data_IF_171934409016
#
_entry.id   IF_171934409016
#
_cell.length_a   1.000
_cell.length_b   1.000
_cell.length_c   1.000
_cell.angle_alpha   90.00
_cell.angle_beta   90.00
_cell.angle_gamma   90.00
#
_symmetry.space_group_name_H-M   'P 1'
#
loop_
_entity.id
_entity.type
_entity.pdbx_description
1 polymer ?
#
# COMPACT_ATOMS: atom_id res chain seq x y z
N UNK A 1 -13.49 -20.71 -11.23
CA UNK A 1 -13.11 -19.72 -10.20
C UNK A 1 -11.44 -19.43 -10.54
N UNK A 2 -11.15 -17.65 -10.87
CA UNK A 2 -10.18 -17.44 -10.90
C UNK A 2 -9.46 -16.81 -9.23
N UNK A 3 -8.31 -17.64 -8.81
CA UNK A 3 -7.79 -17.14 -7.64
C UNK A 3 -7.23 -15.77 -8.01
N UNK A 4 -7.15 -15.00 -6.87
CA UNK A 4 -6.69 -13.92 -6.66
C UNK A 4 -5.35 -14.20 -5.94
N UNK A 5 -4.12 -13.51 -6.48
CA UNK A 5 -2.82 -13.69 -6.15
C UNK A 5 -1.86 -12.25 -6.37
N UNK A 6 -1.30 -12.36 -6.18
CA UNK A 6 -0.49 -10.55 -5.82
C UNK A 6 0.79 -11.14 -6.63
N UNK A 7 1.26 -10.45 -8.07
CA UNK A 7 2.41 -10.48 -8.14
C UNK A 7 3.24 -8.86 -8.44
N UNK A 8 4.58 -9.31 -8.45
CA UNK A 8 5.47 -7.88 -8.23
C UNK A 8 4.99 -7.16 -9.55
N UNK A 9 4.81 -5.49 -9.20
CA UNK A 9 4.79 -4.88 -10.59
C UNK A 9 5.57 -4.34 -11.28
N UNK A 10 5.52 -4.28 -12.22
CA UNK A 10 6.02 -4.04 -13.51
C UNK A 10 6.36 -2.37 -14.23
N UNK A 11 7.34 -1.98 -15.24
CA UNK A 11 6.94 -0.63 -15.68
C UNK A 11 5.37 -0.30 -16.11
N UNK A 12 5.52 -1.49 -17.34
CA UNK A 12 4.10 -1.51 -17.87
C UNK A 12 2.78 -1.34 -17.35
N UNK A 13 2.67 -1.36 -15.59
CA UNK A 13 1.73 -1.69 -14.67
C UNK A 13 1.41 0.35 -14.34
N UNK A 14 2.50 1.21 -14.92
CA UNK A 14 2.67 2.58 -14.43
C UNK A 14 1.10 3.03 -14.67
N UNK A 15 0.61 3.46 -15.32
CA UNK A 15 -0.38 3.86 -15.83
C UNK A 15 -1.46 3.47 -15.08
N UNK A 16 -2.17 1.70 -14.42
CA UNK A 16 -2.89 1.66 -13.53
C UNK A 16 -2.54 1.79 -12.37
N UNK A 17 -1.23 1.63 -11.99
CA UNK A 17 -0.73 2.05 -10.32
C UNK A 17 -1.20 3.25 -10.29
N UNK A 18 -0.74 4.19 -10.81
CA UNK A 18 -1.09 5.64 -10.86
C UNK A 18 -2.50 5.87 -10.74
N UNK A 19 -3.58 5.35 -11.61
CA UNK A 19 -4.90 5.15 -10.86
C UNK A 19 -5.04 5.21 -9.98
N UNK A 20 -4.68 3.43 -9.50
CA UNK A 20 -5.13 3.56 -7.62
C UNK A 20 -4.35 4.69 -7.24
N UNK A 21 -3.30 4.76 -6.92
CA UNK A 21 -3.00 5.94 -6.14
C UNK A 21 -3.38 7.13 -6.28
N UNK A 22 -3.83 7.43 -7.61
CA UNK A 22 -4.59 9.25 -7.08
C UNK A 22 -6.03 8.58 -6.42
N UNK A 23 -7.01 7.44 -6.69
CA UNK A 23 -7.75 6.87 -5.96
C UNK A 23 -7.83 7.19 -4.46
N UNK A 24 -6.54 6.35 -4.24
CA UNK A 24 -5.97 6.05 -3.03
C UNK A 24 -5.88 7.39 -2.03
N UNK A 25 -5.28 8.42 -2.73
CA UNK A 25 -4.86 9.88 -1.97
C UNK A 25 -6.51 10.50 -2.04
N UNK A 26 -7.25 10.60 -2.96
CA UNK A 26 -8.72 10.95 -2.98
C UNK A 26 -9.36 10.34 -1.42
N UNK A 27 -9.42 9.81 -1.37
CA UNK A 27 -9.94 9.12 -0.17
C UNK A 27 -9.10 9.03 1.00
N UNK A 28 -7.94 8.73 1.04
CA UNK A 28 -7.22 8.79 2.60
C UNK A 28 -6.41 10.32 3.00
N UNK A 29 -6.02 11.01 1.84
CA UNK A 29 -5.21 12.13 1.76
C UNK A 29 -5.17 13.40 2.75
N UNK A 30 -4.59 13.37 3.57
CA UNK A 30 -4.54 14.48 4.99
C UNK A 30 -4.49 15.80 4.65
N UNK A 31 -3.58 16.07 3.24
CA UNK A 31 -2.84 17.08 2.84
C UNK A 31 -2.61 16.66 1.60
N UNK A 32 -2.57 17.96 0.56
CA UNK A 32 -2.97 18.46 -0.84
C UNK A 32 -2.02 17.38 -1.78
N UNK A 33 -2.33 16.44 -2.38
CA UNK A 33 -1.49 15.55 -2.82
C UNK A 33 -0.53 16.23 -4.28
N UNK A 34 0.49 15.82 -4.49
CA UNK A 34 0.86 16.10 -5.84
C UNK A 34 1.56 14.59 -6.65
N UNK A 35 1.03 15.41 -7.98
CA UNK A 35 0.80 13.86 -8.87
C UNK A 35 2.11 14.10 -9.26
N UNK A 36 3.24 14.71 -9.70
CA UNK A 36 4.27 14.83 -10.05
C UNK A 36 5.39 13.64 -8.88
N UNK A 37 5.08 13.68 -7.55
CA UNK A 37 6.00 13.00 -6.88
C UNK A 37 4.81 11.46 -6.02
N UNK A 38 3.53 11.97 -6.67
CA UNK A 38 2.98 10.16 -6.56
C UNK A 38 3.56 9.38 -7.91
N UNK A 39 3.70 9.96 -9.17
CA UNK A 39 4.35 9.72 -10.22
C UNK A 39 5.98 9.10 -9.95
N UNK A 40 6.93 9.32 -8.71
CA UNK A 40 8.25 9.69 -8.86
C UNK A 40 8.07 8.36 -7.82
N UNK A 41 7.49 8.29 -7.10
CA UNK A 41 7.41 6.92 -6.18
C UNK A 41 6.71 5.92 -6.45
N UNK A 42 5.76 5.92 -7.94
CA UNK A 42 5.26 4.36 -8.63
C UNK A 42 6.10 4.09 -9.51
N UNK A 43 6.95 5.10 -10.04
CA UNK A 43 7.66 4.25 -10.94
C UNK A 43 9.03 4.05 -10.16
N UNK A 44 9.28 4.31 -8.94
CA UNK A 44 10.49 3.92 -8.44
C UNK A 44 10.45 2.50 -8.01
N UNK A 45 9.14 2.15 -7.24
CA UNK A 45 8.47 1.20 -7.01
C UNK A 45 8.82 0.30 -7.91
N UNK A 46 8.38 0.17 -9.32
CA UNK A 46 7.89 -0.65 -10.24
C UNK A 46 9.65 -0.65 -11.19
N UNK A 47 10.11 -0.09 -10.93
CA UNK A 47 11.62 -0.28 -11.29
C UNK A 47 12.65 -0.72 -10.42
N UNK A 48 12.43 -0.71 -9.17
CA UNK A 48 12.81 -1.48 -7.87
C UNK A 48 14.17 -0.30 -7.65
N UNK A 49 13.82 0.77 -7.57
CA UNK A 49 14.83 1.95 -7.27
C UNK A 49 14.32 2.37 -5.86
N UNK A 50 15.04 1.56 -5.02
CA UNK A 50 14.29 1.98 -3.48
C UNK A 50 12.61 1.76 -3.17
N UNK A 51 12.45 0.83 -3.96
CA UNK A 51 11.06 0.37 -3.45
C UNK A 51 10.65 -0.95 -4.31
N UNK A 52 9.32 -1.81 -3.90
CA UNK A 52 8.90 -2.85 -4.79
C UNK A 52 7.54 -2.60 -4.95
N UNK A 53 6.93 -2.98 -5.72
CA UNK A 53 4.76 -2.81 -5.74
C UNK A 53 4.63 -4.44 -6.25
N UNK A 54 3.49 -4.90 -4.95
CA UNK A 54 2.52 -5.75 -5.21
C UNK A 54 1.51 -5.54 -5.79
N UNK A 55 1.02 -6.08 -6.97
CA UNK A 55 -0.52 -6.19 -7.79
C UNK A 55 -1.44 -7.01 -7.92
N UNK A 56 -2.47 -6.43 -8.12
CA UNK A 56 -3.45 -7.92 -7.99
C UNK A 56 -4.50 -7.50 -9.25
N UNK A 57 -4.44 -8.32 -10.31
CA UNK A 57 -4.82 -7.41 -11.71
C UNK A 57 -4.86 -8.91 -12.46
N UNK A 58 -4.88 -8.05 -13.32
CA UNK A 58 -4.68 -8.60 -14.68
C UNK A 58 -2.64 -8.86 -15.15
N UNK A 59 -2.76 -9.33 -16.17
CA UNK A 59 -1.38 -9.21 -16.52
C UNK A 59 -0.05 -7.44 -16.52
N UNK A 60 0.76 -7.51 -17.00
CA UNK A 60 1.55 -6.10 -16.91
C UNK A 60 0.53 -5.24 -17.55
N UNK A 61 0.01 -4.37 -17.53
CA UNK A 61 -0.55 -3.37 -18.31
C UNK A 61 -1.93 -3.17 -18.62
N UNK A 62 -2.42 -4.71 -17.90
CA UNK A 62 -3.93 -4.54 -17.89
C UNK A 62 -4.53 -4.01 -16.43
N UNK A 63 -6.28 -3.78 -16.49
CA UNK A 63 -6.53 -3.19 -15.09
C UNK A 63 -6.17 -4.11 -14.05
N UNK A 64 -5.57 -3.13 -13.09
CA UNK A 64 -5.49 -3.49 -12.30
C UNK A 64 -6.62 -3.50 -10.96
N UNK A 65 -7.01 -4.50 -9.39
CA UNK A 65 -7.90 -4.75 -8.70
C UNK A 65 -7.47 -3.85 -7.52
N UNK A 66 -6.06 -3.92 -7.07
CA UNK A 66 -5.80 -3.43 -6.20
C UNK A 66 -4.12 -3.70 -5.86
N UNK A 67 -3.25 -2.79 -4.68
CA UNK A 67 -1.80 -2.48 -4.90
C UNK A 67 -1.07 -2.49 -3.57
N UNK A 68 -0.15 -3.14 -3.33
CA UNK A 68 0.80 -2.20 -1.67
C UNK A 68 2.28 -1.91 -2.56
N UNK A 69 2.57 -0.74 -2.24
CA UNK A 69 3.65 0.14 -2.69
C UNK A 69 4.59 0.44 -1.24
N UNK A 70 5.87 -0.40 -1.63
CA UNK A 70 6.84 -0.73 -0.49
C UNK A 70 7.78 0.31 -1.01
N UNK A 71 8.12 1.12 0.35
CA UNK A 71 9.76 1.94 0.14
C UNK A 71 10.69 1.16 0.84
N UNK A 72 12.39 0.97 -0.04
CA UNK A 72 13.32 0.12 1.31
C UNK A 72 14.35 1.07 1.48
N UNK A 73 14.47 1.87 2.69
CA UNK A 73 15.58 2.70 2.57
C UNK A 73 15.56 3.02 4.41
N UNK A 74 16.77 3.45 4.64
CA UNK A 74 17.32 3.85 5.89
C UNK A 74 15.78 4.48 6.63
N UNK A 75 15.65 4.79 7.86
CA UNK A 75 15.33 5.27 8.98
C UNK A 75 16.02 6.85 8.98
N UNK A 76 15.50 7.93 9.83
CA UNK A 76 16.57 9.00 10.07
C UNK A 76 17.53 9.00 10.67
N UNK A 77 17.30 8.21 11.70
CA UNK A 77 18.47 7.90 12.55
C UNK A 77 19.60 6.23 12.92
N UNK A 78 18.99 5.64 11.20
CA UNK A 78 20.01 4.50 10.86
C UNK A 78 20.56 4.24 9.85
N UNK A 79 21.54 3.88 9.47
CA UNK A 79 21.81 3.18 7.99
C UNK A 79 21.53 2.38 7.68
N UNK A 80 20.84 1.44 8.73
CA UNK A 80 19.96 0.18 8.31
C UNK A 80 18.59 0.43 7.32
N UNK A 81 18.37 -0.40 6.49
CA UNK A 81 17.31 -0.18 5.84
C UNK A 81 16.25 -0.62 6.17
N UNK A 82 14.69 -0.28 6.25
CA UNK A 82 13.72 -0.99 6.45
C UNK A 82 12.48 -0.42 5.27
N UNK A 83 11.56 -1.96 5.57
CA UNK A 83 10.49 -1.56 4.34
C UNK A 83 9.47 -0.81 4.82
N UNK A 84 8.95 0.58 4.27
CA UNK A 84 7.60 1.35 4.95
C UNK A 84 6.90 1.05 3.70
N UNK A 85 5.58 0.52 4.27
CA UNK A 85 4.09 0.65 3.22
C UNK A 85 3.99 1.94 2.78
N UNK A 86 3.85 2.34 1.73
CA UNK A 86 3.50 3.68 1.64
C UNK A 86 2.21 3.66 1.27
N UNK A 87 1.28 2.76 0.39
CA UNK A 87 0.04 3.06 0.43
C UNK A 87 -0.09 1.34 0.16
N UNK A 88 -1.23 1.19 0.83
CA UNK A 88 -2.25 -0.34 0.30
C UNK A 88 -3.35 0.36 0.24
N UNK A 89 -4.33 -0.22 -0.94
CA UNK A 89 -4.96 0.06 -1.92
C UNK A 89 -6.05 -0.96 -2.38
N UNK A 90 -7.20 -1.04 -2.73
CA UNK A 90 -7.96 -2.33 -3.29
C UNK A 90 -9.43 -1.39 -4.05
N UNK A 91 -9.62 -1.16 -4.96
CA UNK A 91 -10.41 -0.59 -5.79
C UNK A 91 -12.00 -0.94 -5.21
N UNK A 92 -13.18 -0.03 -4.65
CA UNK A 92 -14.29 0.01 -4.05
C UNK A 92 -14.84 -1.65 -4.41
N UNK A 93 -15.13 -1.58 -5.71
CA UNK A 93 -15.65 -3.15 -6.31
C UNK A 93 -15.48 -4.26 -5.94
N UNK A 94 -14.05 -4.55 -5.42
CA UNK A 94 -13.43 -5.55 -5.09
C UNK A 94 -12.99 -5.56 -3.53
N UNK A 95 -14.09 -4.84 -3.09
CA UNK A 95 -13.42 -4.33 -1.26
C UNK A 95 -14.03 -5.91 -0.57
N UNK A 96 -15.74 -6.12 -0.85
CA UNK A 96 -16.32 -6.90 -0.65
C UNK A 96 -16.55 -8.36 -1.19
N UNK A 97 -15.75 -8.33 -1.81
CA UNK A 97 -15.80 -9.41 -3.39
C UNK A 97 -14.55 -10.79 -2.46
N UNK A 98 -15.03 -12.05 -2.70
CA UNK A 98 -14.17 -13.22 -2.23
C UNK A 98 -12.61 -13.20 -2.96
N UNK A 99 -11.77 -13.74 -2.32
CA UNK A 99 -10.47 -13.47 -2.39
C UNK A 99 -9.57 -12.89 -1.20
N UNK A 100 -9.93 -11.61 -0.64
CA UNK A 100 -9.69 -11.27 0.88
C UNK A 100 -8.26 -10.44 -0.02
N UNK A 101 -8.65 -9.60 -1.17
CA UNK A 101 -7.15 -8.78 -1.24
C UNK A 101 -6.24 -7.99 -0.48
N UNK A 102 -6.65 -7.42 0.39
CA UNK A 102 -6.01 -6.36 0.91
C UNK A 102 -5.25 -7.03 1.84
N UNK A 103 -6.15 -8.57 2.14
CA UNK A 103 -5.18 -9.18 2.96
C UNK A 103 -4.19 -10.04 2.38
N UNK A 104 -4.57 -10.32 1.00
CA UNK A 104 -3.29 -10.97 0.50
C UNK A 104 -1.87 -10.15 0.03
N UNK A 105 -2.67 -9.13 -0.13
CA UNK A 105 -1.49 -7.72 -0.39
C UNK A 105 -0.55 -7.34 0.78
N UNK A 106 -1.26 -7.57 1.83
CA UNK A 106 -0.40 -7.13 3.74
C UNK A 106 0.38 -8.58 3.21
N UNK A 107 -0.04 -9.85 3.55
CA UNK A 107 0.96 -11.21 3.40
C UNK A 107 1.92 -11.30 2.29
N UNK A 108 1.86 -10.61 1.27
CA UNK A 108 2.95 -10.40 0.16
C UNK A 108 3.68 -9.90 1.00
N UNK A 109 3.53 -8.43 1.32
CA UNK A 109 4.83 -7.46 2.31
C UNK A 109 5.29 -7.88 3.11
N UNK A 110 4.15 -8.61 3.81
CA UNK A 110 5.37 -9.86 4.83
C UNK A 110 6.23 -10.88 4.23
N UNK A 111 5.82 -11.26 3.09
CA UNK A 111 6.83 -12.07 2.18
C UNK A 111 7.96 -11.29 2.08
N UNK A 112 7.89 -10.60 1.53
CA UNK A 112 9.04 -9.36 0.89
C UNK A 112 9.92 -9.05 2.19
N UNK A 113 9.47 -8.61 3.42
CA UNK A 113 10.17 -8.74 4.47
C UNK A 113 10.93 -9.99 5.03
N UNK A 114 10.28 -10.97 4.89
CA UNK A 114 10.78 -12.05 5.37
C UNK A 114 11.71 -12.86 4.21
N UNK A 115 12.06 -12.62 3.04
CA UNK A 115 12.87 -13.20 2.41
C UNK A 115 14.07 -12.19 2.62
N UNK A 116 13.87 -10.42 2.61
CA UNK A 116 14.80 -9.59 2.77
C UNK A 116 15.33 -9.72 3.99
N UNK A 117 15.04 -10.30 5.06
CA UNK A 117 15.47 -9.95 6.43
C UNK A 117 15.59 -8.78 6.57
N UNK A 118 14.36 -7.73 6.50
CA UNK A 118 14.29 -6.47 6.93
C UNK A 118 12.96 -6.07 7.29
N UNK A 119 13.06 -5.07 8.50
CA UNK A 119 11.58 -4.92 9.16
C UNK A 119 10.61 -4.14 8.14
N UNK A 120 9.55 -4.56 8.69
CA UNK A 120 8.16 -3.61 7.57
C UNK A 120 7.50 -3.15 8.77
N UNK A 121 7.51 -1.94 8.36
CA UNK A 121 6.83 -0.88 9.02
C UNK A 121 5.44 -0.74 8.06
N UNK A 122 4.20 -1.02 8.54
CA UNK A 122 2.96 -0.83 7.90
C UNK A 122 2.08 -0.44 8.64
N UNK A 123 0.91 0.55 8.48
CA UNK A 123 0.10 1.16 9.14
C UNK A 123 -1.19 1.70 8.77
N UNK A 124 -2.19 2.10 9.53
CA UNK A 124 -3.63 2.51 9.14
C UNK A 124 -3.79 3.89 9.47
N UNK A 125 -3.68 4.39 8.44
CA UNK A 125 -4.07 5.88 8.62
C UNK A 125 -5.00 6.29 7.29
N UNK A 126 -6.22 6.13 7.87
CA UNK A 126 -7.53 6.36 6.85
C UNK A 126 -8.77 6.51 7.88
N UNK A 127 -10.09 7.01 6.36
CA UNK A 127 -10.99 7.83 7.19
C UNK A 127 -11.85 6.93 7.26
N UNK A 128 -11.90 5.89 6.56
CA UNK A 128 -12.51 4.58 6.42
C UNK A 128 -12.50 3.03 6.43
N UNK A 129 -13.72 2.69 7.55
CA UNK A 129 -13.16 1.48 7.96
C UNK A 129 -12.12 1.06 8.65
N UNK A 130 -11.69 1.96 9.59
CA UNK A 130 -10.59 2.20 10.04
C UNK A 130 -9.80 0.80 11.28
N UNK A 131 -11.16 0.48 11.85
CA UNK A 131 -11.34 -0.26 12.64
C UNK A 131 -10.68 -1.76 12.18
N UNK A 132 -11.68 -2.16 10.99
CA UNK A 132 -11.95 -3.52 9.76
C UNK A 132 -9.92 -3.37 9.58
N UNK A 133 -9.46 -2.45 9.12
CA UNK A 133 -8.26 -2.37 8.94
C UNK A 133 -7.13 -2.82 9.57
N UNK A 134 -7.32 -2.39 10.75
CA UNK A 134 -6.48 -2.74 11.73
C UNK A 134 -6.47 -4.25 12.76
N UNK A 135 -7.94 -4.81 12.74
CA UNK A 135 -7.93 -6.53 12.65
C UNK A 135 -7.69 -7.06 11.26
N UNK A 136 -7.68 -6.54 10.65
CA UNK A 136 -6.67 -7.48 9.08
C UNK A 136 -5.26 -7.25 9.50
N UNK A 137 -4.96 -6.05 9.75
CA UNK A 137 -3.19 -6.57 10.37
C UNK A 137 -3.43 -6.95 11.32
N UNK A 138 -3.82 -7.21 12.72
CA UNK A 138 -3.49 -7.81 13.54
C UNK A 138 -2.95 -9.32 13.28
N UNK A 139 -4.23 -9.81 12.43
CA UNK A 139 -4.22 -11.15 12.03
C UNK A 139 -3.13 -11.67 10.94
N UNK A 140 -2.49 -10.56 9.91
CA UNK A 140 -1.66 -11.11 9.32
C UNK A 140 0.09 -10.38 10.74
N UNK A 141 -0.10 -9.54 11.00
CA UNK A 141 1.51 -9.31 11.82
C UNK A 141 1.05 -9.46 13.47
N UNK A 142 0.19 -9.66 14.02
CA UNK A 142 -0.03 -9.50 15.81
C UNK A 142 -0.24 -8.31 16.40
N UNK A 143 -0.01 -7.50 17.11
CA UNK A 143 -0.88 -6.82 17.88
C UNK A 143 0.33 -5.83 17.26
N UNK A 144 -0.45 -4.58 17.52
CA UNK A 144 0.55 -2.90 16.86
C UNK A 144 1.37 -2.32 17.26
N UNK A 145 2.36 -2.02 16.99
CA UNK A 145 3.71 -1.54 17.89
C UNK A 145 3.11 -0.18 18.54
N UNK A 146 2.64 0.90 17.83
CA UNK A 146 1.99 1.99 18.30
C UNK A 146 1.09 2.52 17.47
N UNK A 147 0.48 4.07 17.98
CA UNK A 147 -0.24 4.40 17.15
C UNK A 147 -0.13 6.19 16.91
N UNK A 148 -0.37 6.52 15.61
CA UNK A 148 -0.29 7.78 15.31
C UNK A 148 -1.45 9.33 16.13
N UNK A 149 -1.29 10.34 16.16
CA UNK A 149 -2.33 10.80 15.93
C UNK A 149 -2.10 12.13 15.04
N UNK A 150 -3.16 12.02 14.34
CA UNK A 150 -3.34 13.05 13.40
C UNK A 150 -4.31 14.61 14.16
N UNK A 151 -3.39 15.67 14.32
CA UNK A 151 -4.20 17.02 14.43
C UNK A 151 -4.26 18.43 13.31
N UNK A 152 -4.99 18.56 13.15
CA UNK A 152 -5.21 20.08 12.29
C UNK A 152 -4.97 19.29 10.76
N UNK A 153 -5.93 18.15 10.79
CA UNK A 153 -5.95 17.78 9.11
C UNK A 153 -7.09 18.28 8.93
N UNK A 154 -7.24 18.73 7.39
CA UNK A 154 -8.48 19.75 6.84
C UNK A 154 -8.95 18.68 5.46
N UNK A 155 -8.86 17.47 5.48
CA UNK A 155 -9.11 16.45 4.34
C UNK A 155 -10.04 15.76 4.34
N UNK A 156 -9.82 15.03 3.43
CA UNK A 156 -11.23 13.66 3.66
C UNK A 156 -11.06 12.93 5.13
N UNK A 157 -9.25 13.01 6.11
CA UNK A 157 -9.81 11.88 7.65
C UNK A 157 -10.11 12.82 8.30
N UNK A 158 -11.02 14.06 8.16
CA UNK A 158 -11.49 14.65 9.19
C UNK A 158 -13.06 14.64 9.34
N UNK A 159 -13.52 13.89 8.08
CA UNK A 159 -14.89 13.93 7.74
C UNK A 159 -15.46 12.80 7.78
N UNK A 160 -14.76 11.71 8.56
CA UNK A 160 -14.73 10.52 8.75
C UNK A 160 -16.37 9.72 8.45
#
# INVERSE_FOLDING_TARGET
MSDVFVREGVVEDFNELMRLAIDATRENAFVEPDTMMLAEHMYAALTRQMGVAGVIGGGPGEPLEGAIVLRVGPVWYSKSPIIEEKAIYVSPEFRSAKGGRARKLAEWAKGVSDNLGIPLSIGVLSNTRTEAKIRLYERVFGAPAGVYFLYNAKTGLTEG
#
